data_IF_532261071343
#
_entry.id   IF_532261071343
#
_cell.length_a   1.000
_cell.length_b   1.000
_cell.length_c   1.000
_cell.angle_alpha   90.00
_cell.angle_beta   90.00
_cell.angle_gamma   90.00
#
_symmetry.space_group_name_H-M   'P 1'
#
loop_
_entity.id
_entity.type
_entity.pdbx_description
1 polymer ?
#
# COMPACT_ATOMS: atom_id res chain seq x y z
N UNK A 1 15.28 15.50 0.54
CA UNK A 1 14.20 14.31 0.60
C UNK A 1 13.91 13.82 2.28
N UNK A 2 12.99 14.12 3.23
CA UNK A 2 13.54 13.35 4.85
C UNK A 2 13.16 12.32 4.49
N UNK A 3 14.49 11.22 4.82
CA UNK A 3 14.82 9.87 5.22
C UNK A 3 14.28 9.37 4.06
N UNK A 4 15.57 8.40 3.53
CA UNK A 4 14.88 7.53 2.36
C UNK A 4 15.56 6.23 3.27
N UNK A 5 14.10 5.99 4.04
CA UNK A 5 14.15 4.11 4.33
C UNK A 5 14.48 3.31 3.44
N UNK A 6 15.01 1.77 3.22
CA UNK A 6 14.85 1.44 2.36
C UNK A 6 13.39 0.54 2.43
N UNK A 7 12.69 0.54 3.52
CA UNK A 7 11.70 0.06 3.45
C UNK A 7 10.04 1.06 3.90
N UNK A 8 9.31 0.89 3.21
CA UNK A 8 7.96 2.01 3.51
C UNK A 8 7.15 0.79 4.41
N UNK A 9 6.82 1.53 5.28
CA UNK A 9 5.44 1.43 5.97
C UNK A 9 4.09 0.90 5.47
N UNK A 10 3.22 0.03 6.37
CA UNK A 10 1.73 -0.45 5.41
C UNK A 10 1.19 1.30 5.53
N UNK A 11 1.41 2.02 6.00
CA UNK A 11 0.41 2.95 5.71
C UNK A 11 0.75 4.11 4.94
N UNK A 12 2.09 4.08 4.48
CA UNK A 12 2.49 4.80 3.71
C UNK A 12 1.97 4.30 1.99
N UNK A 13 2.51 2.87 2.11
CA UNK A 13 1.41 2.33 1.16
C UNK A 13 0.04 2.46 0.60
N UNK A 14 -0.84 2.12 1.58
CA UNK A 14 -2.01 2.53 1.86
C UNK A 14 -2.36 4.24 1.19
N UNK A 15 -1.54 5.29 1.71
CA UNK A 15 -1.81 6.35 1.05
C UNK A 15 -1.28 6.30 -0.35
N UNK A 16 -0.31 5.58 -0.51
CA UNK A 16 0.48 5.70 -2.14
C UNK A 16 -1.05 5.19 -2.95
N UNK A 17 -1.52 4.25 -2.50
CA UNK A 17 -2.59 3.76 -3.35
C UNK A 17 -3.44 4.50 -3.63
N UNK A 18 -4.21 4.65 -2.44
CA UNK A 18 -5.33 5.69 -2.71
C UNK A 18 -5.42 7.08 -3.17
N UNK A 19 -4.27 7.73 -2.79
CA UNK A 19 -3.86 9.02 -3.42
C UNK A 19 -3.15 9.23 -4.60
N UNK A 20 -2.54 8.19 -5.14
CA UNK A 20 -1.83 8.36 -6.09
C UNK A 20 -1.88 7.54 -7.17
N UNK A 21 -1.99 6.44 -7.04
CA UNK A 21 -2.81 4.94 -7.94
C UNK A 21 -3.89 5.22 -8.27
N UNK A 22 -5.01 5.78 -7.34
CA UNK A 22 -6.26 6.04 -7.43
C UNK A 22 -7.10 6.73 -8.71
N UNK A 23 -7.74 6.14 -9.95
CA UNK A 23 -8.41 6.98 -10.68
C UNK A 23 -9.50 7.77 -9.64
N UNK A 24 -9.33 9.29 -9.75
CA UNK A 24 -10.19 10.26 -8.74
C UNK A 24 -11.86 10.21 -9.76
N UNK A 25 -12.12 9.48 -10.94
CA UNK A 25 -13.58 9.52 -11.73
C UNK A 25 -13.86 8.11 -10.62
N UNK A 26 -13.60 6.86 -9.87
CA UNK A 26 -14.07 6.22 -9.73
C UNK A 26 -14.57 6.59 -8.04
N UNK A 27 -16.15 5.77 -8.58
CA UNK A 27 -16.83 5.87 -7.00
C UNK A 27 -16.40 5.35 -6.49
N UNK A 28 -16.42 5.67 -4.66
CA UNK A 28 -15.67 4.45 -3.77
C UNK A 28 -16.26 3.26 -3.17
N UNK A 29 -17.99 4.38 -3.05
CA UNK A 29 -18.72 2.71 -3.01
C UNK A 29 -18.63 1.49 -3.62
N UNK A 30 -18.79 1.76 -5.22
CA UNK A 30 -18.50 0.80 -6.30
C UNK A 30 -16.94 0.20 -5.95
N UNK A 31 -15.73 1.51 -5.54
CA UNK A 31 -14.49 0.82 -5.72
C UNK A 31 -13.92 1.28 -4.38
N UNK A 32 -14.17 0.23 -3.53
CA UNK A 32 -13.41 0.49 -2.02
C UNK A 32 -12.08 1.31 -2.27
N UNK A 33 -11.42 1.98 -1.15
CA UNK A 33 -10.35 2.55 -0.79
C UNK A 33 -9.25 1.13 -0.34
N UNK A 34 -8.21 1.24 -0.66
CA UNK A 34 -7.03 0.49 0.19
C UNK A 34 -7.10 0.46 1.65
N UNK A 35 -7.54 -0.84 2.30
CA UNK A 35 -6.80 -0.74 3.67
C UNK A 35 -5.72 -1.43 4.25
N UNK A 36 -5.29 -1.13 5.20
CA UNK A 36 -3.83 -2.18 5.59
C UNK A 36 -4.00 -3.32 5.37
N UNK A 37 -5.24 -4.18 5.62
CA UNK A 37 -5.26 -5.81 5.14
C UNK A 37 -5.05 -5.76 3.91
N UNK A 38 -5.88 -5.44 2.52
CA UNK A 38 -5.70 -5.16 1.21
C UNK A 38 -4.38 -4.96 0.94
N UNK A 39 -3.28 -4.11 1.90
CA UNK A 39 -2.13 -3.54 1.47
C UNK A 39 -0.91 -4.83 2.14
N UNK A 40 -1.71 -5.44 3.02
CA UNK A 40 -0.80 -6.58 3.74
C UNK A 40 -0.99 -7.91 2.33
N UNK A 41 -1.86 -8.40 2.32
CA UNK A 41 -1.65 -9.46 0.44
C UNK A 41 -1.26 -8.87 -0.15
N UNK A 42 -1.16 -8.02 -0.87
CA UNK A 42 0.06 -7.39 -2.01
C UNK A 42 1.06 -8.01 -1.25
N UNK A 43 1.70 -7.47 0.00
CA UNK A 43 3.28 -7.31 0.30
C UNK A 43 3.21 -9.20 0.57
N UNK A 44 2.25 -9.75 0.60
CA UNK A 44 2.70 -11.11 0.75
C UNK A 44 2.49 -11.73 -0.68
N UNK A 45 1.79 -11.58 -1.26
CA UNK A 45 2.24 -11.85 -3.08
C UNK A 45 2.98 -11.52 -3.77
N UNK A 46 4.24 -10.64 -3.52
CA UNK A 46 4.98 -9.89 -4.12
C UNK A 46 6.32 -8.89 -3.51
N UNK A 47 6.53 -9.42 -2.31
CA UNK A 47 7.46 -8.81 -1.33
C UNK A 47 8.30 -10.24 -1.60
N UNK A 48 9.76 -10.38 -2.35
CA UNK A 48 10.33 -11.22 -2.05
C UNK A 48 11.29 -11.71 -0.80
N UNK A 49 11.59 -10.40 -0.27
CA UNK A 49 12.42 -10.65 1.06
C UNK A 49 11.17 -11.20 2.08
N UNK A 50 11.41 -12.47 3.11
CA UNK A 50 10.37 -13.06 4.18
C UNK A 50 10.83 -12.03 5.40
N UNK A 51 12.08 -11.07 5.24
CA UNK A 51 11.71 -10.33 6.35
C UNK A 51 11.02 -9.11 6.32
N UNK A 52 10.83 -8.61 5.04
CA UNK A 52 10.25 -7.28 5.43
C UNK A 52 8.58 -7.60 5.28
N UNK A 53 8.25 -8.79 4.84
CA UNK A 53 6.75 -9.29 5.25
C UNK A 53 6.40 -8.85 6.57
N UNK A 54 6.82 -9.24 7.25
CA UNK A 54 6.84 -9.71 8.66
C UNK A 54 6.99 -8.37 10.00
N UNK A 55 7.01 -7.23 9.21
CA UNK A 55 7.49 -6.12 9.94
C UNK A 55 6.19 -5.71 10.11
#
# INVERSE_FOLDING_TARGET
TLGKSETISISQLVTFMNEKQRDPMLNEILYPLYDDKRCTEIINDYEPDEKNKSE
#
